data_IF_594826624666
#
_entry.id   IF_594826624666
#
_cell.length_a   1.000
_cell.length_b   1.000
_cell.length_c   1.000
_cell.angle_alpha   90.00
_cell.angle_beta   90.00
_cell.angle_gamma   90.00
#
_symmetry.space_group_name_H-M   'P 1'
#
loop_
_entity.id
_entity.type
_entity.pdbx_description
1 polymer ?
#
# COMPACT_ATOMS: atom_id res chain seq x y z
N UNK A 1 -17.67 -59.71 -11.47
CA UNK A 1 -18.26 -58.31 -12.74
C UNK A 1 -17.97 -56.98 -12.89
N UNK A 2 -17.13 -56.18 -13.30
CA UNK A 2 -16.12 -55.15 -12.82
C UNK A 2 -16.73 -53.85 -14.12
N UNK A 3 -17.75 -53.35 -13.80
CA UNK A 3 -17.96 -52.42 -14.33
C UNK A 3 -17.29 -50.93 -14.55
N UNK A 4 -16.59 -50.22 -15.12
CA UNK A 4 -15.57 -48.93 -15.18
C UNK A 4 -16.50 -47.94 -16.52
N UNK A 5 -17.90 -47.57 -15.72
CA UNK A 5 -18.44 -46.52 -16.56
C UNK A 5 -18.76 -45.26 -15.81
N UNK A 6 -17.96 -44.32 -15.26
CA UNK A 6 -17.79 -43.28 -14.64
C UNK A 6 -16.73 -41.94 -14.73
N UNK A 7 -16.49 -42.28 -16.20
CA UNK A 7 -15.32 -41.26 -16.44
C UNK A 7 -15.61 -40.65 -17.89
N UNK A 8 -16.63 -40.52 -18.34
CA UNK A 8 -17.40 -40.02 -19.51
C UNK A 8 -17.90 -38.48 -19.23
N UNK A 9 -18.29 -38.07 -17.73
CA UNK A 9 -18.73 -36.34 -17.81
C UNK A 9 -17.92 -35.57 -17.31
N UNK A 10 -16.68 -35.73 -17.65
CA UNK A 10 -15.49 -34.37 -17.69
C UNK A 10 -15.10 -33.48 -19.12
N UNK A 11 -15.76 -34.39 -20.36
CA UNK A 11 -15.22 -33.88 -21.19
C UNK A 11 -16.05 -32.89 -21.98
N UNK A 12 -17.33 -32.66 -21.41
CA UNK A 12 -18.09 -31.43 -21.78
C UNK A 12 -18.24 -29.81 -21.18
N UNK A 13 -16.66 -29.70 -20.05
CA UNK A 13 -16.74 -28.58 -19.90
C UNK A 13 -15.62 -28.17 -20.52
N UNK A 14 -14.75 -28.44 -21.63
CA UNK A 14 -13.93 -27.82 -22.60
C UNK A 14 -14.28 -27.12 -23.90
N UNK A 15 -15.38 -27.48 -23.70
CA UNK A 15 -15.91 -26.31 -25.37
C UNK A 15 -16.42 -25.10 -25.07
N UNK A 16 -16.47 -24.52 -24.11
CA UNK A 16 -16.62 -23.46 -23.90
C UNK A 16 -15.67 -21.82 -24.17
N UNK A 17 -14.52 -22.56 -24.63
CA UNK A 17 -13.63 -21.85 -24.83
C UNK A 17 -13.03 -21.98 -26.28
N UNK A 18 -14.63 -21.60 -26.63
CA UNK A 18 -14.65 -20.83 -28.25
C UNK A 18 -13.61 -19.68 -28.56
N UNK A 19 -12.54 -19.45 -29.02
CA UNK A 19 -12.00 -18.13 -29.46
C UNK A 19 -12.48 -17.77 -31.15
N UNK A 20 -13.29 -17.41 -31.18
CA UNK A 20 -14.42 -17.05 -32.03
C UNK A 20 -15.50 -15.91 -31.83
N UNK A 21 -14.95 -14.75 -31.31
CA UNK A 21 -15.96 -13.38 -31.32
C UNK A 21 -15.55 -12.72 -32.34
N UNK A 22 -16.19 -12.75 -33.68
CA UNK A 22 -16.00 -11.65 -34.18
C UNK A 22 -15.90 -10.41 -33.59
N UNK A 23 -14.96 -9.83 -34.83
CA UNK A 23 -14.78 -8.23 -34.12
C UNK A 23 -16.15 -7.86 -34.79
N UNK A 24 -17.32 -7.51 -33.99
CA UNK A 24 -18.19 -6.36 -33.85
C UNK A 24 -17.39 -4.87 -33.98
N UNK A 25 -17.72 -4.48 -35.54
CA UNK A 25 -16.83 -3.02 -35.52
C UNK A 25 -17.89 -2.08 -35.04
N UNK A 26 -17.00 -1.86 -33.61
CA UNK A 26 -18.01 -1.00 -32.71
C UNK A 26 -17.98 0.56 -33.36
N UNK A 27 -19.08 1.39 -33.81
CA UNK A 27 -18.76 2.41 -34.36
C UNK A 27 -17.57 2.97 -33.84
N UNK A 28 -16.69 3.68 -34.63
CA UNK A 28 -15.60 4.63 -34.23
C UNK A 28 -15.72 5.50 -32.70
N UNK A 29 -15.75 4.98 -31.81
CA UNK A 29 -16.01 5.49 -29.91
C UNK A 29 -14.86 6.38 -30.37
N UNK A 30 -15.10 7.65 -30.87
CA UNK A 30 -14.27 9.07 -31.47
C UNK A 30 -13.94 8.88 -29.71
N UNK A 31 -12.38 8.73 -29.48
CA UNK A 31 -11.47 8.89 -28.45
C UNK A 31 -11.78 10.34 -27.63
N UNK A 32 -13.28 9.96 -26.71
CA UNK A 32 -13.31 10.67 -25.39
C UNK A 32 -12.08 10.85 -24.75
N UNK A 33 -11.13 11.23 -24.83
CA UNK A 33 -10.29 12.35 -23.93
C UNK A 33 -10.63 12.30 -23.06
N UNK A 34 -10.53 11.72 -21.91
CA UNK A 34 -11.23 12.29 -20.22
C UNK A 34 -10.87 13.30 -20.09
N UNK A 35 -12.22 14.48 -20.06
CA UNK A 35 -12.49 15.53 -19.56
C UNK A 35 -11.43 15.61 -18.44
N UNK A 36 -10.45 16.80 -18.61
CA UNK A 36 -9.73 17.13 -17.11
C UNK A 36 -10.61 17.46 -16.00
N UNK A 37 -10.37 16.15 -15.14
CA UNK A 37 -11.24 16.40 -13.88
C UNK A 37 -10.84 17.43 -13.33
N UNK A 38 -11.95 18.26 -12.73
CA UNK A 38 -11.79 19.66 -12.29
C UNK A 38 -11.26 19.54 -10.57
N UNK A 39 -10.27 19.11 -10.99
CA UNK A 39 -9.08 19.24 -9.82
C UNK A 39 -8.39 20.39 -9.88
N UNK A 40 -8.35 21.61 -9.45
CA UNK A 40 -7.44 22.42 -9.40
C UNK A 40 -5.58 22.23 -9.76
N UNK A 41 -5.24 22.92 -10.59
CA UNK A 41 -3.92 22.58 -10.95
C UNK A 41 -2.83 22.49 -9.52
N UNK A 42 -2.20 21.30 -9.59
CA UNK A 42 -1.68 21.39 -8.28
C UNK A 42 -0.42 22.70 -8.48
N UNK A 43 -0.30 23.69 -7.83
CA UNK A 43 0.58 25.09 -7.48
C UNK A 43 1.87 24.55 -7.09
N UNK A 44 2.95 23.48 -7.06
CA UNK A 44 4.46 23.12 -6.64
C UNK A 44 5.37 24.08 -6.30
N UNK A 45 4.49 25.06 -5.19
CA UNK A 45 4.78 26.18 -4.53
C UNK A 45 5.91 25.79 -3.70
N UNK A 46 7.21 27.05 -3.41
CA UNK A 46 7.98 27.01 -2.67
C UNK A 46 8.14 26.74 -0.95
N UNK A 47 7.37 25.50 -0.40
CA UNK A 47 6.76 25.47 0.63
C UNK A 47 5.46 24.39 1.34
N UNK A 48 5.30 23.97 0.16
CA UNK A 48 4.37 22.77 0.24
C UNK A 48 4.86 21.34 0.77
N UNK A 49 6.01 20.86 -0.23
CA UNK A 49 6.18 19.88 -0.25
C UNK A 49 7.99 19.84 0.37
N UNK A 50 7.98 19.14 1.44
CA UNK A 50 9.34 19.36 2.37
C UNK A 50 10.10 18.19 1.62
N UNK A 51 11.37 18.53 1.50
CA UNK A 51 12.85 17.65 0.49
C UNK A 51 12.75 16.70 2.19
N UNK A 52 12.40 15.06 1.23
CA UNK A 52 12.69 13.91 3.05
C UNK A 52 14.12 13.96 2.56
N UNK A 53 15.03 13.89 3.75
CA UNK A 53 16.43 13.73 4.38
C UNK A 53 16.31 12.64 4.18
N UNK A 54 17.48 11.80 4.05
CA UNK A 54 17.97 10.66 4.09
C UNK A 54 17.69 9.80 5.47
N UNK A 55 18.02 8.90 5.77
CA UNK A 55 17.42 8.40 7.57
C UNK A 55 18.51 8.48 8.68
N UNK A 56 18.22 10.54 8.98
CA UNK A 56 19.04 11.11 9.88
C UNK A 56 18.81 10.73 11.75
N UNK A 57 17.12 10.22 11.43
CA UNK A 57 16.74 9.99 12.47
C UNK A 57 17.27 8.91 13.55
N UNK A 58 17.88 7.67 12.31
CA UNK A 58 18.56 6.51 12.73
C UNK A 58 17.28 5.20 12.62
N UNK A 59 16.52 5.44 11.82
CA UNK A 59 15.15 4.35 11.89
C UNK A 59 15.68 2.69 11.46
N UNK A 60 16.63 2.90 11.11
CA UNK A 60 17.17 1.62 10.42
C UNK A 60 17.89 0.57 11.62
N UNK A 61 18.10 1.38 12.70
CA UNK A 61 18.94 0.58 13.96
C UNK A 61 17.49 0.26 14.94
N UNK A 62 15.93 0.33 14.34
CA UNK A 62 15.05 0.03 15.50
C UNK A 62 14.46 -1.38 14.69
N UNK A 63 14.53 -1.46 13.59
CA UNK A 63 13.70 -2.48 12.29
C UNK A 63 13.84 -3.80 12.54
N UNK A 64 14.39 -3.91 14.11
CA UNK A 64 14.38 -5.54 14.61
C UNK A 64 13.03 -5.55 15.17
N UNK A 65 12.34 -4.42 15.36
CA UNK A 65 10.51 -4.49 16.37
C UNK A 65 9.91 -4.75 15.23
N UNK A 66 10.07 -4.72 13.94
CA UNK A 66 8.81 -4.26 13.17
C UNK A 66 8.22 -6.34 13.13
N UNK A 67 6.91 -5.83 12.81
CA UNK A 67 6.16 -6.93 12.99
C UNK A 67 5.57 -7.19 14.84
N UNK A 68 6.38 -6.77 15.88
CA UNK A 68 6.04 -6.85 16.79
C UNK A 68 4.88 -5.74 17.79
N UNK A 69 4.90 -6.07 18.91
CA UNK A 69 3.57 -5.08 19.84
C UNK A 69 4.28 -3.98 20.22
N UNK A 70 3.73 -2.52 20.19
CA UNK A 70 4.04 -1.29 20.53
C UNK A 70 4.90 -0.86 21.92
N UNK A 71 4.30 -2.35 22.97
CA UNK A 71 5.24 -2.60 23.87
C UNK A 71 6.90 -2.85 23.57
N UNK A 72 6.75 -3.28 22.55
CA UNK A 72 8.49 -3.37 22.73
C UNK A 72 9.27 -1.91 22.50
N UNK A 73 8.68 -0.97 22.17
CA UNK A 73 9.43 0.56 22.01
C UNK A 73 10.18 0.52 23.22
N UNK A 74 9.44 0.40 24.39
CA UNK A 74 9.72 0.74 25.46
C UNK A 74 11.30 0.65 25.97
N UNK A 75 11.23 -1.40 25.19
CA UNK A 75 13.06 -1.62 25.42
C UNK A 75 13.72 -1.20 24.75
N UNK A 76 13.64 -0.67 23.80
CA UNK A 76 14.51 0.27 22.81
C UNK A 76 15.23 1.46 23.74
N UNK A 77 16.48 1.39 23.73
CA UNK A 77 17.06 2.86 24.33
C UNK A 77 16.60 3.70 23.90
N UNK A 78 15.98 4.10 22.89
CA UNK A 78 15.97 5.61 22.28
C UNK A 78 16.10 6.85 22.97
N UNK A 79 17.33 7.58 22.29
CA UNK A 79 17.82 9.06 22.94
C UNK A 79 17.53 9.96 22.11
N UNK A 80 16.18 10.37 21.67
CA UNK A 80 16.13 11.06 20.69
C UNK A 80 14.31 10.89 20.56
N UNK A 81 13.75 12.11 19.95
CA UNK A 81 12.99 12.34 19.98
C UNK A 81 12.16 11.05 19.20
N UNK A 82 10.77 10.38 19.58
CA UNK A 82 10.15 9.67 19.09
C UNK A 82 8.32 9.74 19.01
N UNK A 83 8.16 9.20 18.14
CA UNK A 83 6.60 9.37 18.36
C UNK A 83 5.83 7.91 18.03
N UNK A 84 5.02 7.50 18.15
CA UNK A 84 3.71 6.47 18.30
C UNK A 84 3.00 6.78 17.87
N UNK A 85 2.23 6.40 16.58
CA UNK A 85 1.27 6.52 15.45
C UNK A 85 0.17 5.54 15.59
N UNK A 86 -0.64 5.66 16.31
CA UNK A 86 -1.95 4.37 16.24
C UNK A 86 -2.65 4.59 14.80
N UNK A 87 -3.16 2.94 14.79
CA UNK A 87 -3.55 3.12 13.54
C UNK A 87 -4.73 4.17 13.24
N UNK A 88 -4.43 4.71 11.75
CA UNK A 88 -5.66 5.76 11.64
C UNK A 88 -5.48 6.80 12.48
N UNK A 89 -4.26 6.77 13.22
CA UNK A 89 -3.60 7.99 13.99
C UNK A 89 -3.64 9.45 13.27
N UNK A 90 -4.16 10.67 13.68
CA UNK A 90 -4.29 12.37 13.43
C UNK A 90 -2.78 12.24 13.95
N UNK A 91 -2.16 13.08 12.93
CA UNK A 91 -0.76 13.71 13.45
C UNK A 91 -0.52 15.01 12.93
N UNK A 92 0.29 15.62 13.50
CA UNK A 92 0.58 17.18 12.52
C UNK A 92 1.85 17.39 11.77
N UNK A 93 1.20 18.23 10.66
CA UNK A 93 2.02 18.01 9.72
C UNK A 93 3.16 19.28 9.84
N UNK A 94 3.88 18.68 10.93
CA UNK A 94 4.94 19.39 11.04
C UNK A 94 6.36 18.58 11.08
N UNK A 95 7.41 18.49 9.96
CA UNK A 95 8.05 17.51 9.93
C UNK A 95 9.56 17.93 10.68
N UNK A 96 10.03 16.71 11.47
CA UNK A 96 11.03 16.83 12.33
C UNK A 96 12.23 15.89 11.85
N UNK A 97 13.08 16.31 11.00
CA UNK A 97 14.10 15.04 10.17
C UNK A 97 14.61 14.01 11.92
N UNK A 98 14.70 14.49 12.54
CA UNK A 98 15.70 13.58 14.14
C UNK A 98 14.56 12.50 14.79
N UNK A 99 13.27 13.08 14.78
CA UNK A 99 12.19 12.53 15.29
C UNK A 99 12.02 11.18 14.48
N UNK A 100 11.67 9.46 15.07
CA UNK A 100 11.62 8.38 14.98
C UNK A 100 10.38 8.15 14.97
N UNK A 101 9.58 8.11 13.92
CA UNK A 101 8.20 7.51 14.22
C UNK A 101 7.64 5.97 13.91
N UNK A 102 7.55 5.45 14.88
CA UNK A 102 6.64 4.13 14.82
C UNK A 102 5.08 4.00 14.06
N UNK A 103 4.93 3.58 13.30
CA UNK A 103 3.49 3.48 12.91
C UNK A 103 3.20 2.05 13.53
N UNK A 104 1.44 1.78 13.99
CA UNK A 104 0.80 0.39 14.60
C UNK A 104 0.02 0.35 13.52
N UNK A 105 -0.35 -0.96 13.36
CA UNK A 105 -1.33 -1.67 12.35
C UNK A 105 -2.65 -1.60 13.05
N UNK A 106 -3.84 -2.51 12.58
CA UNK A 106 -4.96 -2.10 13.38
C UNK A 106 -5.05 -3.91 14.69
N UNK A 107 -3.63 -4.30 14.56
CA UNK A 107 -3.50 -5.27 15.86
C UNK A 107 -2.48 -4.48 16.84
N UNK A 108 -2.62 -2.94 16.78
CA UNK A 108 -0.99 -2.56 17.31
C UNK A 108 0.26 -2.91 17.39
N UNK A 109 0.68 -3.57 16.54
CA UNK A 109 2.05 -4.17 16.29
C UNK A 109 2.58 -3.02 14.90
N UNK A 110 3.99 -3.19 14.97
CA UNK A 110 4.73 -1.77 14.49
C UNK A 110 5.05 -2.27 12.70
N UNK A 111 4.21 -1.93 12.27
CA UNK A 111 4.74 -2.24 10.80
C UNK A 111 5.29 -1.21 10.14
N UNK A 112 5.43 0.18 10.02
CA UNK A 112 6.80 1.30 9.80
C UNK A 112 7.14 1.89 10.88
N UNK A 113 8.22 1.97 10.43
CA UNK A 113 9.41 3.34 11.29
C UNK A 113 10.36 3.57 10.13
N UNK A 114 10.03 5.34 10.33
CA UNK A 114 10.66 6.64 9.49
C UNK A 114 10.94 7.62 9.92
N UNK A 115 11.34 8.51 9.50
CA UNK A 115 11.83 9.78 10.40
C UNK A 115 11.06 10.55 9.74
N UNK A 116 10.18 11.52 10.89
CA UNK A 116 9.45 12.90 10.44
C UNK A 116 8.85 13.69 11.22
#
# INVERSE_FOLDING_TARGET
MLRPFSAIAAVLALAACNPDTALEDTPDQAMSSPAPHMTPAVTLGAGGLEEREPDTCGAVNYVSVLGQPASQIQTLAITRPYRVVEWRGVEDQIYNPQRVVFRLDAAGNIYNIDCG
#
